data_IF_042492476596
#
_entry.id   IF_042492476596
#
_cell.length_a   1.000
_cell.length_b   1.000
_cell.length_c   1.000
_cell.angle_alpha   90.00
_cell.angle_beta   90.00
_cell.angle_gamma   90.00
#
_symmetry.space_group_name_H-M   'P 1'
#
loop_
_entity.id
_entity.type
_entity.pdbx_description
1 polymer ?
#
# COMPACT_ATOMS: atom_id res chain seq x y z
N UNK A 1 14.98 -23.49 -0.35
CA UNK A 1 16.00 -23.11 -1.25
C UNK A 1 15.66 -21.49 -1.78
N UNK A 2 16.65 -21.31 -0.99
CA UNK A 2 16.41 -19.57 -1.60
C UNK A 2 16.32 -18.71 -2.72
N UNK A 3 14.81 -17.92 -2.98
CA UNK A 3 15.45 -17.44 -4.47
C UNK A 3 16.48 -16.12 -4.31
N UNK A 4 17.32 -16.72 -5.31
CA UNK A 4 18.62 -15.59 -5.67
C UNK A 4 17.94 -14.48 -6.59
N UNK A 5 17.09 -13.87 -6.22
CA UNK A 5 15.88 -12.83 -6.89
C UNK A 5 16.08 -11.82 -5.49
N UNK A 6 16.02 -10.63 -6.28
CA UNK A 6 15.72 -9.14 -5.58
C UNK A 6 13.95 -9.25 -5.10
N UNK A 7 13.02 -9.01 -3.97
CA UNK A 7 12.25 -9.19 -3.66
C UNK A 7 11.41 -7.31 -4.26
N UNK A 8 10.58 -7.42 -5.19
CA UNK A 8 10.12 -6.76 -5.58
C UNK A 8 8.60 -6.34 -5.44
N UNK A 9 8.53 -5.19 -5.23
CA UNK A 9 6.77 -4.75 -4.36
C UNK A 9 6.32 -4.12 -6.08
N UNK A 10 5.02 -4.34 -5.96
CA UNK A 10 4.01 -3.46 -6.82
C UNK A 10 3.83 -2.24 -6.11
N UNK A 11 3.69 -0.77 -6.28
CA UNK A 11 3.39 0.31 -5.70
C UNK A 11 3.16 0.34 -6.65
N UNK A 12 2.19 2.10 -6.08
CA UNK A 12 1.77 3.26 -7.12
C UNK A 12 2.65 4.63 -6.36
N UNK A 13 2.92 5.40 -7.55
CA UNK A 13 2.71 6.90 -7.38
C UNK A 13 1.13 7.46 -7.89
N UNK A 14 1.11 7.92 -6.88
CA UNK A 14 -0.08 9.11 -6.29
C UNK A 14 0.09 10.41 -7.87
N UNK A 15 -0.84 10.70 -8.73
CA UNK A 15 -1.08 11.67 -9.58
C UNK A 15 -2.57 12.55 -9.46
N UNK A 16 -2.67 12.64 -8.12
CA UNK A 16 -3.74 13.29 -7.49
C UNK A 16 -3.79 13.81 -5.78
N UNK A 17 -4.09 15.27 -5.75
CA UNK A 17 -4.16 15.48 -4.18
C UNK A 17 -5.37 15.31 -3.44
N UNK A 18 -4.90 15.31 -2.21
CA UNK A 18 -3.84 15.31 -1.56
C UNK A 18 -2.78 14.51 -2.10
N UNK A 19 -1.51 14.52 -1.60
CA UNK A 19 -0.24 13.47 -1.78
C UNK A 19 -0.14 13.68 -3.21
N UNK A 20 -0.06 14.70 -3.87
CA UNK A 20 0.56 14.46 -5.17
C UNK A 20 2.09 14.08 -5.36
N UNK A 21 2.78 13.09 -6.38
CA UNK A 21 4.14 12.39 -6.18
C UNK A 21 4.13 11.06 -5.26
N UNK A 22 3.42 11.31 -4.33
CA UNK A 22 3.49 10.09 -2.60
C UNK A 22 3.98 8.90 -3.41
N UNK A 23 4.57 8.12 -2.80
CA UNK A 23 4.50 6.83 -3.52
C UNK A 23 4.29 6.07 -2.02
N UNK A 24 3.53 4.76 -2.28
CA UNK A 24 2.67 4.21 -1.28
C UNK A 24 2.47 2.49 -1.92
N UNK A 25 1.54 2.24 -1.40
CA UNK A 25 1.24 0.40 -1.52
C UNK A 25 -0.28 0.71 -2.24
N UNK A 26 -0.62 -0.14 -2.62
CA UNK A 26 -2.39 0.16 -3.71
C UNK A 26 -2.97 -0.12 -2.42
N UNK A 27 -4.01 0.90 -2.52
CA UNK A 27 -5.06 1.16 -1.61
C UNK A 27 -6.85 1.55 -2.06
N UNK A 28 -7.56 1.10 -1.47
CA UNK A 28 -8.83 1.68 -1.57
C UNK A 28 -9.99 1.12 -0.38
N UNK A 29 -11.28 1.58 -0.81
CA UNK A 29 -11.88 1.64 0.52
C UNK A 29 -12.95 0.43 0.44
N UNK A 30 -13.12 -0.25 1.38
CA UNK A 30 -13.97 -1.53 1.73
C UNK A 30 -15.42 -0.58 1.77
N UNK A 31 -16.52 -1.65 0.53
CA UNK A 31 -17.60 -1.02 0.16
C UNK A 31 -18.50 -1.46 0.96
N UNK A 32 -19.92 -1.17 1.10
CA UNK A 32 -20.75 -1.38 2.15
C UNK A 32 -20.71 -2.64 1.77
N UNK A 33 -21.02 -3.80 2.90
CA UNK A 33 -21.21 -4.77 2.80
C UNK A 33 -19.72 -5.78 2.06
N UNK A 34 -18.65 -5.56 1.69
CA UNK A 34 -17.71 -6.29 1.09
C UNK A 34 -17.34 -6.95 1.90
N UNK A 35 -16.37 -7.90 1.56
CA UNK A 35 -15.35 -8.37 2.24
C UNK A 35 -13.92 -7.89 2.04
N UNK A 36 -13.19 -7.70 2.94
CA UNK A 36 -11.96 -7.31 3.03
C UNK A 36 -11.27 -7.85 1.72
N UNK A 37 -10.99 -9.23 1.94
CA UNK A 37 -10.20 -9.63 0.95
C UNK A 37 -10.76 -9.26 -1.01
N UNK A 38 -12.05 -8.73 -0.57
CA UNK A 38 -12.50 -8.89 -2.27
C UNK A 38 -12.21 -7.55 -2.22
N UNK A 39 -12.31 -6.35 -1.71
CA UNK A 39 -12.05 -5.04 -1.77
C UNK A 39 -10.73 -4.95 -1.99
N UNK A 40 -9.98 -5.48 -1.38
CA UNK A 40 -8.28 -5.60 -1.76
C UNK A 40 -8.34 -6.33 -3.22
N UNK A 41 -8.80 -7.62 -3.31
CA UNK A 41 -8.71 -7.94 -4.93
C UNK A 41 -9.35 -7.02 -6.04
N UNK A 42 -10.75 -6.22 -5.97
CA UNK A 42 -10.99 -5.50 -6.63
C UNK A 42 -10.04 -3.99 -6.78
N UNK A 43 -9.55 -3.33 -5.46
CA UNK A 43 -8.88 -2.57 -5.98
C UNK A 43 -7.50 -2.64 -6.60
N UNK A 44 -7.07 -4.10 -6.76
CA UNK A 44 -5.72 -4.27 -7.25
C UNK A 44 -5.90 -4.58 -8.90
N UNK A 45 -7.11 -5.39 -8.92
CA UNK A 45 -7.79 -4.73 -10.23
C UNK A 45 -8.29 -3.59 -11.11
N UNK A 46 -8.77 -2.86 -10.79
CA UNK A 46 -9.20 -1.40 -10.74
C UNK A 46 -7.87 -0.55 -11.14
N UNK A 47 -7.05 -0.82 -10.51
CA UNK A 47 -5.88 0.27 -10.17
C UNK A 47 -4.39 0.10 -10.91
N UNK A 48 -5.05 -1.22 -11.10
CA UNK A 48 -3.67 -2.47 -11.97
C UNK A 48 -3.43 -3.26 -13.19
N UNK A 49 -5.02 -3.89 -13.38
CA UNK A 49 -5.54 -4.50 -14.07
C UNK A 49 -4.94 -5.88 -14.30
N UNK A 50 -4.11 -6.07 -12.49
CA UNK A 50 -4.01 -7.35 -11.94
C UNK A 50 -4.97 -8.07 -11.18
N UNK A 51 -4.50 -9.74 -11.54
CA UNK A 51 -5.24 -10.56 -10.42
C UNK A 51 -4.00 -11.11 -9.27
N UNK A 52 -4.46 -11.97 -8.25
CA UNK A 52 -3.12 -12.56 -7.44
C UNK A 52 -4.16 -14.01 -7.27
N UNK A 53 -3.36 -15.04 -6.83
CA UNK A 53 -3.79 -16.26 -6.74
C UNK A 53 -3.20 -16.57 -4.79
N UNK A 54 -2.27 -15.57 -4.44
CA UNK A 54 -2.29 -16.03 -2.63
C UNK A 54 -2.63 -14.39 -2.37
N UNK A 55 -3.30 -14.51 -1.71
CA UNK A 55 -3.97 -13.35 -0.44
C UNK A 55 -4.19 -13.71 1.21
N UNK A 56 -2.95 -13.30 1.88
CA UNK A 56 -2.85 -13.30 3.71
C UNK A 56 -3.34 -12.71 4.19
N UNK A 57 -4.07 -12.05 5.30
CA UNK A 57 -4.34 -10.57 6.06
C UNK A 57 -3.39 -10.79 7.05
N UNK A 58 -2.64 -10.09 6.95
CA UNK A 58 -1.52 -9.96 8.27
C UNK A 58 -1.36 -8.74 8.93
N UNK A 59 -2.11 -7.47 8.48
CA UNK A 59 -1.87 -6.82 9.45
C UNK A 59 -2.98 -5.89 9.75
N UNK A 60 -3.60 -6.03 10.84
CA UNK A 60 -4.79 -4.27 10.68
C UNK A 60 -3.74 -2.81 11.34
N UNK A 61 -3.75 -2.56 10.75
CA UNK A 61 -2.97 -0.65 10.90
C UNK A 61 -4.07 -0.05 10.98
N UNK A 62 -3.77 0.74 12.66
CA UNK A 62 -4.67 1.84 12.79
C UNK A 62 -3.74 2.97 12.60
N UNK A 63 -4.45 3.85 11.84
CA UNK A 63 -3.40 5.83 11.89
C UNK A 63 -4.64 6.41 12.50
N UNK A 64 -4.14 6.78 13.81
CA UNK A 64 -4.39 8.60 13.72
C UNK A 64 -3.78 9.80 13.80
N UNK A 65 -3.89 11.10 13.19
CA UNK A 65 -3.89 11.90 12.40
C UNK A 65 -4.61 13.59 13.71
N UNK A 66 -3.63 13.98 13.84
CA UNK A 66 -4.24 15.43 14.96
C UNK A 66 -3.30 16.55 14.00
N UNK A 67 -4.27 18.09 14.64
CA UNK A 67 -3.66 19.06 14.28
C UNK A 67 -2.73 19.32 15.18
N UNK A 68 -1.88 20.26 15.11
CA UNK A 68 -1.10 20.63 16.54
C UNK A 68 -1.68 21.67 17.85
N UNK A 69 -2.80 21.65 17.59
CA UNK A 69 -3.52 21.93 18.77
C UNK A 69 -4.13 20.57 19.29
N UNK A 70 -4.27 19.30 19.03
CA UNK A 70 -4.56 18.39 19.29
C UNK A 70 -6.09 17.58 18.87
N UNK A 71 -6.65 18.50 17.70
CA UNK A 71 -8.10 18.11 17.36
C UNK A 71 -7.86 16.91 16.62
N UNK A 72 -8.37 15.44 16.49
CA UNK A 72 -8.31 14.33 15.93
C UNK A 72 -9.14 15.02 14.32
N UNK A 73 -8.25 14.44 13.22
CA UNK A 73 -8.82 14.53 12.47
C UNK A 73 -8.54 13.16 11.50
N UNK A 74 -8.19 11.96 11.53
CA UNK A 74 -8.16 10.88 11.10
C UNK A 74 -8.15 10.05 11.80
N UNK A 75 -8.58 8.99 11.70
CA UNK A 75 -9.06 7.82 13.01
C UNK A 75 -9.47 6.33 11.53
N UNK A 76 -8.39 5.72 11.00
CA UNK A 76 -8.43 5.31 9.99
C UNK A 76 -7.80 3.75 10.28
N UNK A 77 -8.68 2.52 9.99
CA UNK A 77 -8.26 1.12 9.65
C UNK A 77 -7.61 1.09 8.58
N UNK A 78 -6.65 0.17 8.17
CA UNK A 78 -5.81 -0.12 7.08
C UNK A 78 -6.15 -1.75 7.33
N UNK A 79 -6.53 -2.59 6.64
CA UNK A 79 -6.09 -4.17 6.70
C UNK A 79 -5.41 -4.33 5.40
N UNK A 80 -3.77 -4.50 5.60
CA UNK A 80 -2.95 -4.92 4.72
C UNK A 80 -2.73 -6.53 4.37
N UNK A 81 -2.67 -6.62 3.36
CA UNK A 81 -2.48 -8.10 2.88
C UNK A 81 -1.47 -8.52 2.20
N UNK A 82 -0.23 -9.37 2.59
CA UNK A 82 0.57 -10.31 1.26
C UNK A 82 -0.24 -10.96 0.68
N UNK A 83 0.26 -10.77 -0.86
CA UNK A 83 0.10 -10.85 -1.60
C UNK A 83 1.00 -11.52 -2.93
N UNK A 84 0.68 -12.71 -3.07
CA UNK A 84 1.81 -13.17 -4.53
C UNK A 84 1.09 -13.70 -5.34
N UNK A 85 1.65 -14.45 -6.49
CA UNK A 85 0.96 -15.26 -7.48
C UNK A 85 0.07 -14.04 -8.69
N UNK A 86 1.13 -12.73 -8.92
CA UNK A 86 0.33 -12.13 -10.01
C UNK A 86 0.15 -12.61 -11.28
N UNK A 87 -0.86 -12.04 -11.63
CA UNK A 87 -0.97 -12.75 -13.27
C UNK A 87 -2.03 -11.36 -13.87
N UNK A 88 -1.84 -11.45 -15.15
CA UNK A 88 -2.62 -10.10 -16.24
C UNK A 88 -1.43 -9.30 -16.81
N UNK A 89 -2.10 -8.45 -17.30
CA UNK A 89 -1.17 -7.28 -17.89
C UNK A 89 -1.33 -5.98 -17.21
N UNK A 90 -0.70 -5.21 -16.76
CA UNK A 90 -0.36 -4.36 -15.66
C UNK A 90 -0.72 -2.89 -16.79
N UNK A 91 -1.51 -2.33 -16.09
CA UNK A 91 -1.72 -1.16 -16.14
C UNK A 91 -0.91 -0.01 -15.76
N UNK A 92 0.22 0.47 -16.72
CA UNK A 92 1.02 1.30 -15.84
C UNK A 92 0.96 2.89 -15.33
N UNK A 93 -0.01 2.81 -15.87
CA UNK A 93 -0.66 4.75 -15.61
C UNK A 93 -2.04 4.44 -15.78
N UNK A 94 -2.77 4.99 -14.45
CA UNK A 94 -4.29 5.62 -14.56
C UNK A 94 -4.33 7.08 -14.61
N UNK A 95 -5.62 7.69 -14.31
CA UNK A 95 -5.60 9.24 -14.19
C UNK A 95 -5.50 9.81 -13.08
N UNK A 96 -5.76 8.69 -11.55
CA UNK A 96 -4.98 8.61 -10.14
C UNK A 96 -3.34 8.28 -10.07
N UNK A 97 -2.84 7.83 -10.54
CA UNK A 97 -1.74 7.14 -10.43
C UNK A 97 -0.47 6.60 -11.42
N UNK A 98 0.22 6.18 -10.88
CA UNK A 98 1.86 5.50 -11.98
C UNK A 98 1.73 4.21 -11.00
N UNK A 99 1.73 3.20 -11.79
CA UNK A 99 1.98 1.61 -11.12
C UNK A 99 3.46 1.28 -11.41
N UNK A 100 4.11 0.27 -11.08
CA UNK A 100 5.61 -0.20 -10.94
C UNK A 100 5.77 -0.61 -10.03
N UNK A 101 6.97 -1.53 -10.31
CA UNK A 101 7.54 -2.99 -9.85
C UNK A 101 8.97 -1.86 -8.89
N UNK A 102 9.21 -2.06 -8.41
CA UNK A 102 10.45 -1.47 -7.62
C UNK A 102 10.79 -2.30 -5.81
N UNK A 103 12.40 -2.45 -6.33
CA UNK A 103 13.02 -3.09 -4.75
C UNK A 103 12.72 -2.07 -3.60
N UNK A 104 13.27 -2.47 -2.55
CA UNK A 104 12.88 -1.47 -0.94
C UNK A 104 14.20 -0.74 -1.41
N UNK A 105 15.79 -1.14 -2.00
CA UNK A 105 16.98 -0.38 -2.60
C UNK A 105 16.08 1.21 -3.31
N UNK A 106 15.60 0.54 -4.31
CA UNK A 106 14.88 1.83 -5.34
C UNK A 106 14.26 2.74 -4.76
N UNK A 107 13.07 2.10 -3.70
CA UNK A 107 12.58 3.61 -2.89
C UNK A 107 13.20 4.09 -2.25
N UNK A 108 14.00 3.46 -1.25
CA UNK A 108 14.74 4.20 -0.21
C UNK A 108 16.54 4.41 -0.44
N UNK A 109 16.49 4.82 -1.72
CA UNK A 109 18.42 4.84 -1.72
C UNK A 109 18.18 5.63 -2.88
N UNK A 110 17.30 5.56 -4.02
CA UNK A 110 17.30 6.61 -5.01
C UNK A 110 16.80 7.89 -5.01
N UNK A 111 16.98 8.88 -4.89
CA UNK A 111 16.27 10.46 -5.29
C UNK A 111 15.26 10.66 -6.25
N UNK A 112 14.67 9.46 -6.55
CA UNK A 112 13.38 9.43 -7.41
C UNK A 112 11.86 9.36 -6.76
N UNK A 113 12.13 8.65 -5.88
CA UNK A 113 10.72 8.00 -4.97
C UNK A 113 10.87 9.37 -3.84
N UNK A 114 9.49 9.64 -3.46
CA UNK A 114 8.77 10.21 -2.00
C UNK A 114 8.03 9.11 -1.82
N UNK A 115 8.03 8.34 -1.03
CA UNK A 115 7.66 7.65 0.04
C UNK A 115 6.85 7.90 0.77
N UNK A 116 5.29 7.71 1.33
CA UNK A 116 4.57 7.97 2.38
C UNK A 116 6.18 7.54 3.81
N UNK A 117 5.90 8.30 4.68
CA UNK A 117 7.10 8.46 6.17
C UNK A 117 6.35 6.92 6.74
N UNK A 118 5.10 6.26 6.76
CA UNK A 118 5.01 5.50 7.15
C UNK A 118 4.95 4.29 6.26
N UNK A 119 5.48 4.14 4.71
CA UNK A 119 5.65 3.19 3.98
C UNK A 119 7.06 1.78 4.16
N UNK A 120 6.51 1.13 4.86
CA UNK A 120 7.23 -0.05 5.23
C UNK A 120 7.66 -1.05 4.04
N UNK A 121 8.66 -1.74 3.46
CA UNK A 121 8.65 -2.56 2.78
C UNK A 121 9.92 -3.37 3.34
N UNK A 122 8.92 -4.93 3.67
CA UNK A 122 10.13 -6.14 4.61
C UNK A 122 10.33 -7.48 3.23
N UNK A 123 11.94 -7.74 2.89
CA UNK A 123 12.13 -8.37 1.77
C UNK A 123 11.91 -10.06 2.14
N UNK A 124 10.43 -10.27 2.58
CA UNK A 124 10.18 -11.81 2.94
C UNK A 124 9.61 -11.97 1.95
N UNK A 125 9.59 -13.36 1.13
CA UNK A 125 8.95 -14.16 0.49
C UNK A 125 7.61 -14.81 0.93
N UNK A 126 7.36 -15.04 2.15
CA UNK A 126 6.70 -16.12 2.60
C UNK A 126 5.66 -15.04 3.75
N UNK A 127 4.76 -15.44 4.16
CA UNK A 127 3.59 -14.62 4.67
C UNK A 127 4.16 -14.76 6.23
N UNK A 128 3.34 -13.77 7.15
CA UNK A 128 3.84 -14.35 8.45
C UNK A 128 1.94 -13.83 9.19
N UNK A 129 2.13 -14.20 10.44
CA UNK A 129 0.78 -14.36 11.58
C UNK A 129 0.87 -12.80 11.82
N UNK A 130 -1.01 -12.98 11.49
CA UNK A 130 -1.92 -11.57 11.60
C UNK A 130 -0.97 -10.82 12.96
N UNK A 131 -1.24 -9.13 12.52
CA UNK A 131 -0.63 -8.45 13.70
C UNK A 131 -1.40 -7.12 13.90
N UNK A 132 -1.75 -6.61 15.16
CA UNK A 132 -2.41 -5.11 15.25
C UNK A 132 -0.94 -3.99 15.16
N UNK A 133 -1.26 -3.17 14.92
CA UNK A 133 -0.38 -1.82 14.69
C UNK A 133 -1.11 -0.60 14.91
N UNK A 134 -0.67 0.14 15.73
CA UNK A 134 -1.53 1.18 15.98
C UNK A 134 -0.07 2.37 15.59
N UNK A 135 -0.11 3.61 14.88
CA UNK A 135 0.30 4.55 14.43
C UNK A 135 -0.48 6.20 14.75
N UNK A 136 0.08 7.10 15.52
CA UNK A 136 -0.21 8.61 15.90
C UNK A 136 0.73 9.35 14.98
N UNK A 137 0.26 10.41 14.33
CA UNK A 137 1.11 11.54 13.33
C UNK A 137 0.43 12.36 13.90
N UNK A 138 1.26 13.63 12.63
CA UNK A 138 0.67 15.26 12.61
C UNK A 138 -0.35 15.03 11.36
N UNK A 139 -0.85 15.51 11.12
CA UNK A 139 -2.04 15.97 9.67
C UNK A 139 -1.14 17.35 8.99
N UNK A 140 -1.16 16.73 7.95
CA UNK A 140 -0.11 18.00 6.68
C UNK A 140 -1.16 18.02 6.24
N UNK A 141 -1.80 19.44 5.87
CA UNK A 141 -2.19 20.46 4.98
C UNK A 141 -3.84 20.64 5.61
N UNK A 142 -4.37 20.43 7.17
CA UNK A 142 -5.32 20.57 7.62
C UNK A 142 -5.65 21.58 8.41
#
# INVERSE_FOLDING_TARGET
MGLTGSIEYLLNRRLRHPYFGKVGRLSGKVQFGEALVDAAKRELFEETGLTAQTWNLEEMYRKTRFREDGTPVQDVFFYKFFVTDFSGTMIDTTPYQENFWATKHDVFSKNEFDPYDDLDLDERDTPQDFKLVEACGDAEGY
#
